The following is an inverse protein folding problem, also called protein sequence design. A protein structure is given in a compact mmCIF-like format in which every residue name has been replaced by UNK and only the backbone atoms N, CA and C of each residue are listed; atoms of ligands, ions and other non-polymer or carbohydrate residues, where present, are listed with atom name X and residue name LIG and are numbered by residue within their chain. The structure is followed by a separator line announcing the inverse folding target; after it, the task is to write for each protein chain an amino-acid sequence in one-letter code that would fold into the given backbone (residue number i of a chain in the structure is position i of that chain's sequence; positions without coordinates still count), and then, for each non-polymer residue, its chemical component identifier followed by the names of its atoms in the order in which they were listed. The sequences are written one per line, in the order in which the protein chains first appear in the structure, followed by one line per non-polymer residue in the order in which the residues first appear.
data_IF_744116580199
#
_entry.id   IF_744116580199
#
_cell.length_a   1.000
_cell.length_b   1.000
_cell.length_c   1.000
_cell.angle_alpha   90.00
_cell.angle_beta   90.00
_cell.angle_gamma   90.00
#
_symmetry.space_group_name_H-M   'P 1'
#
loop_
_entity.id
_entity.type
_entity.pdbx_description
1 polymer ?
#
# COMPACT_ATOMS: atom_id res chain seq x y z
N UNK A 1 -7.40 -0.06 13.82
CA UNK A 1 -7.85 -0.23 12.28
C UNK A 1 -8.99 -1.19 12.03
N UNK A 2 -9.48 -0.65 10.86
CA UNK A 2 -11.10 -1.55 10.67
C UNK A 2 -10.66 -2.10 9.26
N UNK A 3 -11.20 -3.15 9.10
CA UNK A 3 -11.03 -3.59 7.06
C UNK A 3 -11.51 -2.38 6.46
N UNK A 4 -10.69 -2.38 5.39
CA UNK A 4 -10.93 -1.58 4.07
C UNK A 4 -10.36 0.09 4.35
N UNK A 5 -9.60 0.26 5.84
CA UNK A 5 -8.78 1.41 6.29
C UNK A 5 -7.60 1.09 6.26
N UNK A 6 -7.08 0.27 5.54
CA UNK A 6 -5.67 -0.09 5.20
C UNK A 6 -4.97 -1.32 5.94
N UNK A 7 -6.08 -1.94 6.49
CA UNK A 7 -5.20 -2.90 7.21
C UNK A 7 -4.46 -3.94 6.32
N UNK A 8 -4.13 -4.00 5.39
CA UNK A 8 -3.10 -5.46 4.58
C UNK A 8 -2.30 -3.89 5.22
N UNK A 9 -2.21 -2.69 4.50
CA UNK A 9 -0.67 -2.29 4.19
C UNK A 9 0.25 -1.99 5.80
N UNK A 10 -0.74 -1.69 6.66
CA UNK A 10 -0.57 -2.31 8.19
C UNK A 10 0.34 -3.26 8.08
N UNK A 11 -0.05 -4.63 8.06
CA UNK A 11 -0.16 -5.70 8.61
C UNK A 11 1.74 -5.67 8.12
N UNK A 12 2.05 -5.60 6.22
CA UNK A 12 3.04 -5.50 5.40
C UNK A 12 3.64 -4.99 6.04
N UNK A 13 3.54 -3.51 6.39
CA UNK A 13 4.60 -3.12 7.18
C UNK A 13 5.10 -3.23 8.42
N UNK A 14 4.45 -3.84 9.22
CA UNK A 14 4.49 -4.04 10.45
C UNK A 14 5.46 -5.53 10.38
N UNK A 15 5.42 -6.01 9.18
CA UNK A 15 6.21 -7.35 8.96
C UNK A 15 7.16 -6.92 8.09
N UNK A 16 7.86 -6.18 7.67
CA UNK A 16 9.34 -5.72 7.50
C UNK A 16 9.91 -4.75 8.03
N UNK A 17 9.31 -4.20 8.73
CA UNK A 17 9.71 -3.36 9.48
C UNK A 17 11.04 -3.44 10.50
N UNK A 18 11.88 -2.80 10.68
CA UNK A 18 13.39 -3.39 11.27
C UNK A 18 13.89 -2.11 12.26
N UNK A 19 14.77 -2.28 13.37
CA UNK A 19 14.84 -1.22 14.30
C UNK A 19 15.22 -0.01 13.35
N UNK A 20 15.92 0.12 12.48
CA UNK A 20 16.57 1.37 11.83
C UNK A 20 15.96 2.07 10.69
N UNK A 21 14.63 1.35 10.39
CA UNK A 21 13.94 1.71 9.56
C UNK A 21 13.49 3.40 9.86
N UNK A 22 12.81 4.40 8.60
CA UNK A 22 12.25 5.76 9.32
C UNK A 22 11.22 5.81 8.10
N UNK A 23 10.19 5.57 9.14
CA UNK A 23 8.03 5.40 8.33
C UNK A 23 7.97 6.56 7.54
N UNK A 24 7.24 6.88 6.55
CA UNK A 24 6.43 7.90 5.96
C UNK A 24 5.11 7.30 5.76
N UNK A 25 4.04 8.03 6.12
CA UNK A 25 2.97 7.76 5.79
C UNK A 25 2.07 8.52 5.41
N UNK A 26 1.64 8.41 3.88
CA UNK A 26 0.36 9.01 3.21
C UNK A 26 -0.48 8.56 3.19
N UNK A 27 -1.62 9.49 2.65
CA UNK A 27 -3.13 8.53 1.94
C UNK A 27 -3.34 10.07 1.08
N UNK A 28 -3.86 9.88 -0.21
CA UNK A 28 -4.18 10.75 -0.62
C UNK A 28 -2.94 12.04 -1.81
N UNK A 29 -1.84 11.23 -0.93
CA UNK A 29 -0.80 12.20 -0.81
C UNK A 29 -0.55 13.14 0.32
N UNK A 30 -1.08 13.14 1.68
CA UNK A 30 -1.41 14.06 2.67
C UNK A 30 -0.47 13.41 3.76
N UNK A 31 0.27 13.38 4.21
CA UNK A 31 0.78 13.26 5.92
C UNK A 31 0.07 13.24 7.04
N UNK A 32 -0.69 15.20 6.69
CA UNK A 32 -1.62 14.99 7.94
C UNK A 32 -3.37 14.64 7.33
N UNK A 33 -3.54 13.78 6.58
CA UNK A 33 -4.43 13.04 6.21
C UNK A 33 -5.24 12.33 7.97
N UNK A 34 -6.63 12.05 8.13
CA UNK A 34 -6.77 11.33 9.59
C UNK A 34 -6.24 9.84 9.49
N UNK A 35 -6.34 9.12 8.40
CA UNK A 35 -5.71 7.88 8.20
C UNK A 35 -4.15 7.50 8.20
N UNK A 36 -3.72 8.63 7.46
CA UNK A 36 -2.15 8.48 7.47
C UNK A 36 -1.70 8.75 9.08
N UNK A 37 -2.42 9.75 9.72
CA UNK A 37 -1.70 10.21 11.02
C UNK A 37 -2.30 8.93 12.00
N UNK A 38 -3.04 8.53 11.92
CA UNK A 38 -3.55 7.30 12.53
C UNK A 38 -2.99 6.09 12.03
N UNK A 39 -2.56 5.38 11.09
CA UNK A 39 -1.54 4.57 10.71
C UNK A 39 -0.13 4.65 11.21
N UNK A 40 0.65 5.88 11.44
CA UNK A 40 1.51 6.62 11.39
C UNK A 40 2.14 6.57 12.96
N UNK A 41 1.29 6.86 13.70
CA UNK A 41 0.98 7.08 15.71
C UNK A 41 1.16 5.41 15.75
N UNK A 42 0.21 4.40 15.10
CA UNK A 42 -0.06 2.66 15.67
C UNK A 42 1.41 2.56 15.39
N UNK A 43 1.71 3.16 13.93
CA UNK A 43 3.42 2.05 13.93
C UNK A 43 4.40 2.29 14.80
N UNK A 44 4.47 4.01 14.90
CA UNK A 44 5.42 4.30 15.79
C UNK A 44 5.31 4.05 17.47
N UNK A 45 4.30 4.11 17.63
CA UNK A 45 3.79 3.47 18.87
C UNK A 45 4.14 1.61 19.09
N UNK A 46 4.09 1.10 18.33
CA UNK A 46 4.01 -0.53 18.27
C UNK A 46 5.36 -0.60 17.96
N UNK A 47 6.52 -0.01 17.74
CA UNK A 47 7.82 -0.30 16.87
C UNK A 47 9.00 0.69 17.58
N UNK A 48 8.47 1.83 17.83
CA UNK A 48 9.23 2.87 18.69
C UNK A 48 10.23 3.31 17.07
N UNK A 49 10.07 3.01 16.07
CA UNK A 49 11.21 3.78 14.89
C UNK A 49 10.56 5.25 14.68
N UNK A 50 11.45 6.48 14.37
CA UNK A 50 11.07 7.81 13.93
C UNK A 50 10.13 7.42 12.78
N UNK A 51 9.68 8.71 12.86
CA UNK A 51 8.70 8.99 11.69
C UNK A 51 9.26 10.43 10.86
N UNK A 52 9.05 10.62 9.50
CA UNK A 52 9.02 11.33 8.78
C UNK A 52 8.44 12.07 7.88
N UNK A 53 8.12 12.78 7.07
CA UNK A 53 7.24 13.81 6.41
C UNK A 53 7.76 13.76 4.62
N UNK A 54 9.52 13.56 4.87
CA UNK A 54 9.76 13.57 3.91
C UNK A 54 10.30 12.24 3.26
N UNK A 55 10.10 11.53 1.83
CA UNK A 55 10.41 10.89 1.39
C UNK A 55 11.87 10.56 1.49
N UNK A 56 12.60 10.91 0.89
CA UNK A 56 13.65 10.99 1.56
C UNK A 56 14.80 10.80 2.51
N UNK A 57 13.72 10.77 3.44
CA UNK A 57 14.43 10.53 4.42
C UNK A 57 13.90 9.20 4.87
N UNK A 58 13.09 8.50 4.58
CA UNK A 58 12.27 7.63 4.87
C UNK A 58 13.34 6.31 4.24
N UNK A 59 12.73 5.12 4.68
CA UNK A 59 13.47 3.99 4.21
C UNK A 59 11.70 2.85 3.91
N UNK A 60 11.13 3.24 4.37
CA UNK A 60 9.51 2.79 4.65
C UNK A 60 8.51 3.53 4.07
N UNK A 61 8.05 4.03 2.70
CA UNK A 61 6.51 4.44 2.98
C UNK A 61 5.59 3.68 2.68
N UNK A 62 4.54 4.01 3.84
CA UNK A 62 3.21 3.01 3.70
C UNK A 62 2.42 4.61 2.66
N UNK A 63 1.58 4.14 1.78
CA UNK A 63 0.73 5.06 0.53
C UNK A 63 -0.71 4.30 0.97
N UNK A 64 -1.54 5.29 0.26
CA UNK A 64 -2.66 5.19 -0.27
C UNK A 64 -2.97 6.22 -1.28
N UNK A 65 -3.51 5.14 -2.15
CA UNK A 65 -3.30 6.08 -3.57
C UNK A 65 -2.69 7.33 -4.62
N UNK A 66 -1.35 7.47 -4.00
CA UNK A 66 -0.26 7.95 -4.35
C UNK A 66 1.02 7.11 -4.85
N UNK A 67 1.92 7.66 -5.25
CA UNK A 67 3.00 7.78 -5.19
C UNK A 67 3.83 8.57 -4.53
N UNK A 68 4.51 9.04 -3.58
CA UNK A 68 5.55 10.01 -4.24
C UNK A 68 6.21 10.54 -5.35
N UNK A 69 6.39 11.65 -5.68
CA UNK A 69 6.58 12.29 -6.77
C UNK A 69 8.12 12.28 -7.23
N UNK A 70 8.62 12.40 -5.91
CA UNK A 70 10.55 12.57 -5.89
C UNK A 70 11.16 12.11 -4.51
N UNK A 71 11.97 11.78 -4.39
CA UNK A 71 12.60 11.23 -3.29
C UNK A 71 13.02 9.47 -3.20
N UNK A 72 12.57 8.93 -3.81
CA UNK A 72 12.56 7.19 -3.33
C UNK A 72 13.67 6.95 -4.60
N UNK A 73 14.39 5.71 -4.14
CA UNK A 73 15.17 5.03 -4.91
C UNK A 73 15.27 3.45 -4.21
N UNK A 74 16.29 2.66 -4.69
CA UNK A 74 16.05 1.74 -4.69
C UNK A 74 16.28 0.67 -3.11
N UNK A 75 16.55 1.37 -2.19
CA UNK A 75 16.51 1.11 -0.79
C UNK A 75 15.51 1.57 0.20
N UNK A 76 14.54 2.06 -0.36
CA UNK A 76 13.11 2.41 -0.06
C UNK A 76 11.94 1.04 -0.19
N UNK A 77 11.66 1.12 0.92
CA UNK A 77 10.51 0.10 0.24
C UNK A 77 9.24 0.73 0.30
N UNK A 78 8.39 0.71 -0.59
CA UNK A 78 7.37 1.18 -0.87
C UNK A 78 6.42 0.55 -0.26
N UNK A 79 4.86 0.35 0.41
CA UNK A 79 4.03 -0.23 1.13
C UNK A 79 2.36 0.17 0.00
N UNK A 80 2.09 -0.18 -0.78
CA UNK A 80 0.89 -0.29 -1.82
C UNK A 80 -0.32 -0.32 -0.41
N UNK A 81 -1.27 0.32 0.08
CA UNK A 81 -2.62 0.12 0.37
C UNK A 81 -3.50 -0.10 -0.94
N UNK A 82 -4.15 -1.50 -1.00
CA UNK A 82 -5.16 -2.00 -1.89
C UNK A 82 -6.17 -2.22 -1.71
N UNK A 83 -7.52 -1.80 -1.96
CA UNK A 83 -8.51 -1.69 -1.28
C UNK A 83 -9.27 -3.07 -2.21
N UNK A 84 -8.89 -3.35 -3.55
CA UNK A 84 -9.42 -4.20 -4.27
C UNK A 84 -8.37 -4.55 -5.38
N UNK A 85 -7.45 -5.99 -5.09
CA UNK A 85 -6.37 -6.35 -5.58
C UNK A 85 -7.00 -7.31 -6.64
N UNK A 86 -8.05 -7.29 -7.13
CA UNK A 86 -8.21 -8.14 -8.47
C UNK A 86 -8.46 -7.48 -9.16
N UNK A 87 -7.52 -7.32 -10.50
CA UNK A 87 -7.75 -6.17 -11.30
C UNK A 87 -8.66 -6.55 -12.10
N UNK A 88 -9.15 -8.26 -12.76
CA UNK A 88 -10.38 -8.46 -13.43
C UNK A 88 -11.70 -8.37 -12.83
N UNK A 89 -11.90 -8.14 -11.15
CA UNK A 89 -12.62 -7.82 -10.56
C UNK A 89 -14.25 -7.18 -11.74
N UNK A 90 -13.96 -6.21 -12.56
CA UNK A 90 -15.07 -5.44 -13.24
C UNK A 90 -15.52 -6.59 -13.99
N UNK A 91 -14.91 -7.37 -14.84
CA UNK A 91 -15.56 -8.09 -15.93
C UNK A 91 -15.59 -9.52 -15.90
N UNK A 92 -15.33 -9.89 -13.92
CA UNK A 92 -15.36 -11.06 -14.00
C UNK A 92 -15.20 -11.20 -12.48
N UNK A 93 -16.27 -12.25 -11.50
CA UNK A 93 -16.84 -12.22 -10.84
C UNK A 93 -16.21 -13.57 -9.60
N UNK A 94 -16.74 -14.96 -10.25
CA UNK A 94 -16.40 -15.80 -10.10
C UNK A 94 -14.74 -16.15 -9.90
N UNK A 95 -14.34 -16.31 -8.63
CA UNK A 95 -13.00 -16.46 -8.01
C UNK A 95 -12.07 -17.85 -9.36
N UNK A 96 -12.88 -18.88 -9.01
CA UNK A 96 -12.17 -19.83 -9.76
C UNK A 96 -12.27 -19.62 -11.44
N UNK A 97 -13.05 -19.05 -12.05
CA UNK A 97 -13.09 -18.41 -13.43
C UNK A 97 -11.48 -17.35 -13.44
N UNK A 98 -11.68 -16.48 -12.35
CA UNK A 98 -10.42 -15.61 -12.10
C UNK A 98 -9.40 -15.76 -12.28
N UNK A 99 -9.15 -17.17 -11.43
CA UNK A 99 -8.27 -17.73 -11.27
C UNK A 99 -7.49 -18.33 -12.42
N UNK A 100 -8.41 -19.05 -13.45
CA UNK A 100 -8.20 -19.36 -14.74
C UNK A 100 -7.67 -18.70 -15.68
N UNK A 101 -8.68 -17.43 -16.25
CA UNK A 101 -7.81 -16.63 -16.62
C UNK A 101 -6.50 -15.99 -16.23
N UNK A 102 -6.38 -15.60 -14.99
CA UNK A 102 -4.52 -15.40 -14.58
C UNK A 102 -3.68 -16.30 -14.92
N UNK A 103 -4.11 -18.05 -14.61
CA UNK A 103 -3.13 -18.80 -14.82
C UNK A 103 -3.13 -19.04 -16.87
N UNK A 104 -4.20 -18.73 -17.25
CA UNK A 104 -3.60 -18.94 -18.82
C UNK A 104 -3.53 -17.42 -19.60
N UNK A 105 -3.20 -16.39 -18.58
CA UNK A 105 -3.00 -15.26 -19.10
C UNK A 105 -4.08 -14.46 -20.29
N UNK A 106 -5.74 -15.04 -19.88
CA UNK A 106 -6.65 -15.03 -20.66
C UNK A 106 -7.41 -13.39 -19.80
N UNK A 107 -6.70 -12.27 -20.79
CA UNK A 107 -7.10 -11.07 -20.44
C UNK A 107 -7.77 -10.38 -20.95
N UNK A 108 -8.66 -11.07 -22.36
CA UNK A 108 -9.38 -10.34 -23.45
C UNK A 108 -10.40 -9.65 -23.05
N UNK A 109 -11.30 -10.03 -21.94
CA UNK A 109 -12.32 -9.45 -21.20
C UNK A 109 -11.85 -8.13 -20.93
N UNK A 110 -10.85 -7.87 -19.82
CA UNK A 110 -10.35 -6.42 -19.72
C UNK A 110 -9.94 -5.66 -20.90
N UNK A 111 -9.62 -6.11 -22.24
CA UNK A 111 -9.46 -5.47 -22.99
C UNK A 111 -10.59 -4.53 -23.85
N UNK A 112 -11.69 -5.59 -23.94
CA UNK A 112 -13.01 -5.16 -24.80
C UNK A 112 -13.83 -4.38 -23.74
N UNK A 113 -13.45 -3.95 -22.68
CA UNK A 113 -14.20 -3.39 -21.43
C UNK A 113 -13.36 -1.71 -21.05
N UNK A 114 -12.15 -1.61 -22.05
CA UNK A 114 -11.48 -0.06 -21.98
C UNK A 114 -12.24 0.51 -23.14
#
# INVERSE_FOLDING_TARGET
VARGWGSGGLQVTLGVVGPLDTIKVIDQGDDQGVNAVNLRRLIVSSTGIPETTVAAESTIVQTRHRIPEDGLDAEHILVLQVPVPEPLRGVERDMRELGRMHAEADYSKMWVSL
#
